data_IF_100880496416
#
_entry.id   IF_100880496416
#
_cell.length_a   1.000
_cell.length_b   1.000
_cell.length_c   1.000
_cell.angle_alpha   90.00
_cell.angle_beta   90.00
_cell.angle_gamma   90.00
#
_symmetry.space_group_name_H-M   'P 1'
#
loop_
_entity.id
_entity.type
_entity.pdbx_description
1 polymer ?
#
# COMPACT_ATOMS: atom_id res chain seq x y z
N UNK A 1 8.26 22.40 62.66
CA UNK A 1 7.18 21.78 61.38
C UNK A 1 8.50 21.30 60.33
N UNK A 2 8.19 19.89 60.90
CA UNK A 2 8.95 18.70 60.29
C UNK A 2 9.63 18.77 59.03
N UNK A 3 10.90 19.01 59.03
CA UNK A 3 11.22 19.17 56.99
C UNK A 3 11.55 17.57 56.75
N UNK A 4 10.74 16.87 57.13
CA UNK A 4 10.52 14.82 57.06
C UNK A 4 9.74 14.74 56.04
N UNK A 5 8.58 15.70 55.81
CA UNK A 5 7.11 15.85 55.15
C UNK A 5 7.50 16.16 53.20
N UNK A 6 7.98 16.97 53.29
CA UNK A 6 9.06 17.50 51.91
C UNK A 6 9.27 16.48 51.09
N UNK A 7 10.47 15.99 51.60
CA UNK A 7 10.71 14.39 50.60
C UNK A 7 10.15 13.36 50.93
N UNK A 8 9.08 13.22 50.98
CA UNK A 8 8.31 12.13 50.37
C UNK A 8 7.15 12.58 49.69
N UNK A 9 6.93 13.65 49.24
CA UNK A 9 6.20 14.46 48.00
C UNK A 9 6.75 14.56 46.94
N UNK A 10 8.40 14.58 46.92
CA UNK A 10 9.32 15.36 45.80
C UNK A 10 9.54 13.38 44.71
N UNK A 11 9.58 12.65 45.50
CA UNK A 11 9.16 11.01 45.24
C UNK A 11 8.01 10.39 44.95
N UNK A 12 7.22 11.08 44.42
CA UNK A 12 6.12 10.74 44.02
C UNK A 12 5.88 11.23 42.50
N UNK A 13 6.46 12.34 42.36
CA UNK A 13 6.46 13.02 41.08
C UNK A 13 6.93 12.46 40.32
N UNK A 14 8.14 11.45 40.44
CA UNK A 14 8.98 11.28 38.78
C UNK A 14 8.34 9.89 38.48
N UNK A 15 7.38 9.03 38.98
CA UNK A 15 6.64 7.92 38.66
C UNK A 15 5.74 8.28 37.66
N UNK A 16 5.53 9.28 37.39
CA UNK A 16 3.98 9.84 36.60
C UNK A 16 4.80 10.07 35.16
N UNK A 17 6.10 10.43 34.62
CA UNK A 17 6.31 10.56 33.04
C UNK A 17 6.61 8.82 32.25
N UNK A 18 6.59 8.06 33.00
CA UNK A 18 6.72 6.38 31.99
C UNK A 18 5.36 6.08 31.03
N UNK A 19 4.45 6.72 31.69
CA UNK A 19 2.90 6.49 31.21
C UNK A 19 2.78 6.53 29.95
N UNK A 20 3.59 7.29 28.80
CA UNK A 20 3.35 7.19 27.85
C UNK A 20 4.38 6.19 26.50
N UNK A 21 5.42 5.62 27.38
CA UNK A 21 6.51 4.47 26.78
C UNK A 21 6.11 3.50 26.95
N UNK A 22 6.20 2.63 25.67
CA UNK A 22 6.16 1.08 25.41
C UNK A 22 7.37 0.67 24.85
N UNK A 23 7.54 -0.60 24.31
CA UNK A 23 8.65 -1.39 23.83
C UNK A 23 7.95 -1.03 22.25
N UNK A 24 9.56 -1.04 21.71
CA UNK A 24 9.11 -0.93 20.44
C UNK A 24 8.52 -1.51 19.53
N UNK A 25 7.28 -1.62 18.81
CA UNK A 25 6.68 -2.16 18.20
C UNK A 25 6.63 -2.49 16.90
N UNK A 26 7.00 -3.78 16.19
CA UNK A 26 7.13 -4.19 14.58
C UNK A 26 6.10 -5.30 14.36
N UNK A 27 6.04 -5.33 13.22
CA UNK A 27 5.30 -6.25 12.29
C UNK A 27 6.19 -7.05 11.88
N UNK A 28 6.78 -8.89 11.59
CA UNK A 28 7.66 -9.21 10.75
C UNK A 28 6.74 -10.70 10.49
N UNK A 29 7.32 -10.80 9.49
CA UNK A 29 6.42 -11.73 8.62
C UNK A 29 4.96 -12.66 8.51
N UNK A 30 4.39 -11.34 8.69
CA UNK A 30 3.00 -11.26 8.59
C UNK A 30 2.45 -11.85 7.38
N UNK A 31 1.33 -12.93 7.70
CA UNK A 31 0.96 -13.71 6.16
C UNK A 31 0.03 -13.07 5.50
N UNK A 32 -0.19 -12.76 4.31
CA UNK A 32 -0.59 -12.62 3.54
C UNK A 32 -1.98 -13.24 3.24
N UNK A 33 -2.95 -12.87 3.86
CA UNK A 33 -4.15 -13.87 3.40
C UNK A 33 -5.07 -13.78 2.37
N UNK A 34 -4.89 -14.74 1.20
CA UNK A 34 -5.64 -14.50 0.04
C UNK A 34 -6.92 -15.58 -0.21
N UNK A 35 -8.28 -14.35 0.03
CA UNK A 35 -9.00 -15.41 0.34
C UNK A 35 -9.97 -15.88 -0.94
N UNK A 36 -8.60 -16.38 -2.00
CA UNK A 36 -9.04 -17.28 -3.11
C UNK A 36 -7.49 -18.00 -3.74
N UNK A 37 -7.90 -19.04 -4.15
CA UNK A 37 -6.46 -19.94 -4.77
C UNK A 37 -5.86 -19.08 -6.00
N UNK A 38 -6.51 -18.03 -6.36
CA UNK A 38 -5.92 -17.23 -7.23
C UNK A 38 -4.33 -16.96 -6.81
N UNK A 39 -3.07 -16.71 -7.82
CA UNK A 39 -1.87 -16.61 -7.59
C UNK A 39 -1.69 -14.99 -7.55
N UNK A 40 -0.97 -14.43 -6.01
CA UNK A 40 -1.30 -13.07 -6.12
C UNK A 40 0.38 -12.90 -7.00
N UNK A 41 0.40 -11.72 -7.49
CA UNK A 41 1.70 -11.17 -7.71
C UNK A 41 1.90 -10.13 -7.09
N UNK A 42 3.21 -9.70 -7.33
CA UNK A 42 3.97 -8.31 -6.24
C UNK A 42 3.85 -7.63 -6.40
N UNK A 43 4.01 -7.08 -7.64
CA UNK A 43 2.91 -5.58 -7.71
C UNK A 43 1.86 -5.42 -7.58
N UNK A 44 1.18 -6.07 -7.35
CA UNK A 44 -0.51 -6.40 -7.07
C UNK A 44 0.00 -5.99 -5.13
N UNK A 45 0.72 -6.49 -4.62
CA UNK A 45 1.00 -6.75 -2.75
C UNK A 45 1.80 -5.38 -2.97
N UNK A 46 2.52 -4.85 -3.64
CA UNK A 46 3.07 -3.54 -3.65
C UNK A 46 2.12 -2.35 -3.64
N UNK A 47 1.12 -2.25 -4.66
CA UNK A 47 0.54 -1.62 -4.71
C UNK A 47 -1.04 -1.38 -3.56
N UNK A 48 -1.08 -2.11 -3.26
CA UNK A 48 -1.85 -2.38 -2.01
C UNK A 48 -1.38 -1.68 -1.09
N UNK A 49 -0.03 -2.13 -0.19
CA UNK A 49 0.66 -1.38 0.63
C UNK A 49 0.84 0.10 0.57
N UNK A 50 1.05 0.39 -0.69
CA UNK A 50 1.53 2.01 -0.82
C UNK A 50 -0.34 2.28 -0.90
N UNK A 51 -1.45 2.22 -1.21
CA UNK A 51 -2.72 2.57 -0.92
C UNK A 51 -3.48 2.75 0.39
N UNK A 52 -2.99 1.33 1.21
CA UNK A 52 -3.04 1.76 2.60
C UNK A 52 -1.97 2.50 3.28
N UNK A 53 -1.07 3.15 3.07
CA UNK A 53 -0.25 3.84 3.54
C UNK A 53 -0.58 5.42 3.57
N UNK A 54 -1.26 5.51 2.01
CA UNK A 54 -1.41 6.26 1.23
C UNK A 54 -2.86 7.04 2.02
N UNK A 55 -3.59 5.96 2.08
CA UNK A 55 -4.83 6.37 2.76
C UNK A 55 -5.12 6.88 4.05
N UNK A 56 -4.16 6.39 4.94
CA UNK A 56 -3.40 6.99 6.63
C UNK A 56 -2.88 8.10 6.63
N UNK A 57 -2.18 8.92 5.54
CA UNK A 57 -1.59 9.87 5.36
C UNK A 57 -0.12 9.49 5.49
N UNK A 58 0.45 8.53 5.20
CA UNK A 58 1.64 8.25 4.72
C UNK A 58 2.41 8.34 3.87
N UNK A 59 3.61 9.43 3.31
CA UNK A 59 4.36 9.08 2.49
C UNK A 59 5.16 8.14 1.89
N UNK A 60 4.22 7.16 1.00
CA UNK A 60 4.81 5.64 0.84
C UNK A 60 5.82 5.67 -0.79
N UNK A 61 7.01 5.58 -0.60
CA UNK A 61 8.01 5.32 -1.93
C UNK A 61 8.24 3.79 -2.02
N UNK A 62 8.42 3.25 -3.11
CA UNK A 62 9.09 2.13 -3.37
C UNK A 62 10.48 1.76 -3.45
N UNK A 63 11.34 1.41 -3.07
CA UNK A 63 12.95 1.59 -2.83
C UNK A 63 13.09 0.21 -3.86
N UNK A 64 12.62 -0.67 -3.77
CA UNK A 64 13.16 -1.40 -5.05
C UNK A 64 11.59 -2.73 -5.08
N UNK A 65 11.92 -3.59 -6.10
CA UNK A 65 10.50 -4.48 -6.16
C UNK A 65 10.91 -5.30 -4.68
N UNK A 66 9.83 -5.70 -4.32
CA UNK A 66 9.70 -5.90 -2.45
C UNK A 66 10.39 -4.88 -1.67
N UNK A 67 10.35 -3.85 -1.92
CA UNK A 67 10.55 -3.26 -0.11
C UNK A 67 9.80 -1.73 -0.65
N UNK A 68 9.28 -1.55 -0.07
CA UNK A 68 8.58 0.04 0.25
C UNK A 68 8.78 1.00 1.88
N UNK A 69 9.21 2.17 1.36
CA UNK A 69 9.48 2.86 2.97
C UNK A 69 7.94 3.56 3.04
N UNK A 70 7.71 3.49 4.50
CA UNK A 70 6.78 4.69 4.90
C UNK A 70 7.00 5.57 5.70
N UNK A 71 6.59 6.71 5.22
CA UNK A 71 7.32 8.13 6.31
C UNK A 71 5.68 8.50 6.44
N UNK A 72 5.35 8.45 7.85
CA UNK A 72 4.93 9.55 8.52
C UNK A 72 5.16 10.45 9.28
N UNK A 73 4.82 11.97 8.97
CA UNK A 73 4.82 13.03 9.34
C UNK A 73 4.02 13.54 9.97
N UNK A 74 4.01 14.77 10.89
CA UNK A 74 3.40 16.09 11.39
C UNK A 74 3.94 16.69 11.53
N UNK A 75 3.32 17.93 12.28
CA UNK A 75 4.01 19.58 12.35
C UNK A 75 4.66 19.00 13.38
N UNK A 76 4.84 17.75 14.55
CA UNK A 76 6.06 17.37 16.00
C UNK A 76 6.88 16.47 15.76
N UNK A 77 5.73 15.36 14.89
CA UNK A 77 6.73 14.00 15.33
C UNK A 77 6.80 13.55 13.59
N UNK A 78 7.88 12.89 13.44
CA UNK A 78 8.35 11.79 12.34
C UNK A 78 8.15 10.76 12.23
N UNK A 79 8.18 9.51 11.77
CA UNK A 79 8.73 8.06 11.81
C UNK A 79 8.59 7.54 10.56
N UNK A 80 9.42 6.63 10.01
CA UNK A 80 10.10 6.39 8.92
C UNK A 80 10.19 4.41 9.40
N UNK A 81 9.16 3.56 7.99
CA UNK A 81 9.56 2.26 8.47
C UNK A 81 9.52 1.98 6.75
N UNK A 82 10.61 0.72 6.90
CA UNK A 82 10.69 -0.36 5.97
C UNK A 82 9.51 -1.53 5.80
N UNK A 83 9.30 -1.44 5.00
CA UNK A 83 8.19 -2.31 4.71
C UNK A 83 8.47 -3.56 3.62
N UNK A 84 9.92 -4.40 4.00
CA UNK A 84 9.69 -5.91 3.00
C UNK A 84 8.60 -6.47 2.70
N UNK A 85 8.60 -7.18 1.75
CA UNK A 85 7.77 -7.85 1.35
C UNK A 85 7.15 -8.76 0.20
N UNK A 86 6.72 -10.04 0.53
CA UNK A 86 6.97 -10.95 -0.84
C UNK A 86 5.83 -11.15 -1.73
N UNK A 87 4.99 -12.73 -2.05
CA UNK A 87 3.45 -12.67 -2.28
C UNK A 87 2.95 -13.41 -1.48
N UNK A 88 3.45 -13.51 -0.38
CA UNK A 88 3.21 -14.81 0.80
C UNK A 88 3.16 -14.01 2.15
N UNK A 89 4.31 -12.92 2.33
CA UNK A 89 4.65 -12.16 4.14
C UNK A 89 4.75 -10.88 3.48
N UNK A 90 4.87 -9.84 4.28
CA UNK A 90 4.57 -8.62 4.70
C UNK A 90 5.50 -8.50 6.02
N UNK A 91 6.50 -7.21 6.32
CA UNK A 91 6.90 -7.24 7.54
C UNK A 91 6.51 -5.42 7.46
N UNK A 92 6.48 -4.60 8.94
CA UNK A 92 6.80 -3.79 8.85
C UNK A 92 7.83 -3.31 10.45
N UNK A 93 9.02 -2.57 9.87
CA UNK A 93 9.97 -2.54 10.80
C UNK A 93 10.56 -1.38 10.70
N UNK A 94 10.69 -0.71 12.01
CA UNK A 94 11.06 0.67 12.14
C UNK A 94 12.52 0.73 11.65
N UNK A 95 12.85 2.10 11.15
CA UNK A 95 14.18 2.44 10.79
C UNK A 95 14.25 3.82 11.06
N UNK A 96 13.43 4.92 11.86
CA UNK A 96 14.12 6.21 12.37
C UNK A 96 12.72 6.63 12.92
N UNK A 97 13.14 7.74 13.60
CA UNK A 97 11.85 8.44 14.16
C UNK A 97 12.43 9.84 14.97
N UNK A 98 11.78 10.89 14.90
CA UNK A 98 12.02 12.07 15.15
C UNK A 98 10.68 12.69 16.07
N UNK A 99 10.87 12.94 17.18
CA UNK A 99 10.14 13.38 18.27
C UNK A 99 9.53 12.16 19.45
N UNK A 100 9.35 11.04 19.09
CA UNK A 100 8.94 9.63 19.50
C UNK A 100 9.44 9.14 20.94
N UNK A 101 10.52 10.23 20.99
CA UNK A 101 11.34 9.39 22.40
C UNK A 101 11.60 7.91 22.36
N UNK A 102 12.26 7.80 21.28
CA UNK A 102 13.18 6.64 21.09
C UNK A 102 14.30 6.25 21.42
N UNK A 103 14.79 5.30 22.68
CA UNK A 103 16.13 5.33 23.48
C UNK A 103 16.84 3.71 22.82
N UNK A 104 16.28 3.07 21.97
CA UNK A 104 16.91 2.00 21.72
C UNK A 104 16.13 0.72 21.44
N UNK A 105 15.19 0.52 22.89
CA UNK A 105 14.36 -0.65 23.17
C UNK A 105 12.66 0.17 23.19
N UNK A 106 12.47 1.57 23.97
CA UNK A 106 11.05 1.84 23.87
C UNK A 106 11.11 2.73 23.35
N UNK A 107 9.60 3.16 22.61
CA UNK A 107 9.12 4.19 22.35
C UNK A 107 7.85 4.79 23.05
N UNK A 108 7.40 6.09 22.08
CA UNK A 108 6.68 6.56 22.60
C UNK A 108 5.44 6.09 22.30
N UNK A 109 4.25 5.56 22.64
CA UNK A 109 3.27 4.42 22.79
C UNK A 109 2.45 4.94 21.49
N UNK A 110 2.63 6.30 20.55
CA UNK A 110 1.80 6.66 19.58
C UNK A 110 2.44 5.92 18.34
N UNK A 111 3.48 5.76 17.88
CA UNK A 111 4.06 5.26 17.10
C UNK A 111 3.72 3.75 16.86
N UNK A 112 3.60 2.97 17.94
CA UNK A 112 2.66 1.68 17.87
C UNK A 112 1.53 1.98 17.71
N UNK A 113 0.74 2.41 17.68
CA UNK A 113 -0.38 3.09 17.26
C UNK A 113 -0.60 3.13 15.24
N UNK A 114 0.42 3.78 15.47
CA UNK A 114 0.57 4.44 14.07
C UNK A 114 1.13 3.18 13.16
N UNK A 115 1.95 2.28 13.87
CA UNK A 115 2.77 0.80 13.17
C UNK A 115 1.09 -0.02 12.83
N UNK A 116 0.27 -0.22 14.06
CA UNK A 116 -0.91 -1.06 14.39
C UNK A 116 -2.08 -0.68 13.46
N UNK A 117 -2.27 0.65 13.02
CA UNK A 117 -3.12 1.36 12.17
C UNK A 117 -2.34 1.08 10.62
N UNK A 118 -1.10 0.92 10.27
CA UNK A 118 -0.94 0.90 8.94
C UNK A 118 -1.01 -0.23 8.75
N UNK A 119 -0.79 -1.77 9.49
CA UNK A 119 -1.13 -3.04 9.60
C UNK A 119 -2.40 -3.38 8.95
N UNK A 120 -3.47 -3.00 9.91
CA UNK A 120 -4.92 -3.42 9.72
C UNK A 120 -5.41 -2.42 8.39
N UNK A 121 -4.69 -1.46 7.80
CA UNK A 121 -4.99 -0.88 6.48
C UNK A 121 -4.31 -1.82 5.27
N UNK A 122 -3.31 -2.04 5.62
CA UNK A 122 -2.50 -2.93 4.84
C UNK A 122 -2.94 -4.51 4.43
N UNK A 123 -3.38 -5.32 5.72
CA UNK A 123 -4.46 -6.11 5.63
C UNK A 123 -5.91 -6.07 5.11
N UNK A 124 -6.41 -4.50 5.02
CA UNK A 124 -7.34 -4.71 4.69
C UNK A 124 -7.55 -4.15 2.82
N UNK A 125 -6.59 -3.63 2.26
CA UNK A 125 -6.33 -4.00 1.05
C UNK A 125 -5.96 -4.68 0.53
N UNK A 126 -5.64 -5.44 0.93
CA UNK A 126 -5.03 -7.02 0.45
C UNK A 126 -6.04 -7.76 0.36
N UNK A 127 -7.07 -7.98 1.25
CA UNK A 127 -8.34 -8.78 0.98
C UNK A 127 -9.03 -8.28 -0.08
N UNK A 128 -8.65 -7.18 -0.55
CA UNK A 128 -9.43 -6.82 -1.63
C UNK A 128 -8.84 -6.89 -3.05
N UNK A 129 -7.88 -7.06 -2.73
CA UNK A 129 -6.76 -7.04 -4.23
C UNK A 129 -7.24 -8.95 -4.44
N UNK A 130 -7.23 -9.57 -3.51
CA UNK A 130 -7.63 -11.39 -3.60
C UNK A 130 -9.07 -11.76 -3.65
N UNK A 131 -9.95 -10.42 -3.78
CA UNK A 131 -11.44 -10.32 -4.42
C UNK A 131 -11.37 -10.33 -5.45
N UNK A 132 -10.83 -9.04 -6.36
CA UNK A 132 -10.65 -8.92 -7.74
C UNK A 132 -9.91 -9.27 -8.85
N UNK A 133 -9.09 -10.13 -8.09
CA UNK A 133 -8.30 -11.07 -9.12
C UNK A 133 -9.09 -12.40 -9.49
N UNK A 134 -10.21 -11.86 -10.06
CA UNK A 134 -10.87 -12.93 -11.00
C UNK A 134 -10.16 -12.93 -12.25
N UNK A 135 -9.62 -13.50 -12.91
CA UNK A 135 -9.09 -13.16 -14.36
C UNK A 135 -9.93 -12.99 -15.37
N UNK A 136 -9.83 -11.57 -15.75
CA UNK A 136 -10.82 -10.64 -16.71
C UNK A 136 -10.25 -11.55 -17.89
N UNK A 137 -11.44 -12.85 -17.82
CA UNK A 137 -11.92 -13.70 -19.23
C UNK A 137 -10.65 -12.33 -20.62
N UNK A 138 -9.64 -12.68 -20.76
CA UNK A 138 -9.12 -11.67 -22.04
C UNK A 138 -10.19 -12.52 -23.00
N UNK A 139 -11.42 -12.08 -23.36
CA UNK A 139 -12.19 -12.30 -24.51
C UNK A 139 -10.94 -12.27 -25.81
N UNK A 140 -10.16 -13.30 -26.05
CA UNK A 140 -9.18 -13.39 -27.08
C UNK A 140 -10.19 -12.48 -28.53
N UNK A 141 -9.29 -11.34 -29.01
CA UNK A 141 -10.38 -10.41 -29.66
C UNK A 141 -10.34 -11.71 -31.26
N UNK A 142 -11.66 -12.61 -31.33
CA UNK A 142 -12.20 -12.80 -32.38
C UNK A 142 -12.23 -11.97 -33.42
N UNK A 143 -11.13 -11.75 -33.82
CA UNK A 143 -10.83 -10.43 -34.83
C UNK A 143 -10.32 -11.00 -35.98
N UNK A 144 -9.96 -12.84 -36.43
CA UNK A 144 -10.06 -13.20 -37.59
C UNK A 144 -11.10 -13.14 -38.64
N UNK A 145 -12.20 -12.93 -38.56
CA UNK A 145 -13.47 -13.24 -38.89
C UNK A 145 -14.34 -12.08 -39.15
N UNK A 146 -13.79 -10.64 -38.46
CA UNK A 146 -14.17 -9.34 -38.88
C UNK A 146 -13.20 -8.82 -39.36
N UNK A 147 -12.04 -9.08 -39.80
CA UNK A 147 -10.69 -8.56 -41.13
C UNK A 147 -11.46 -9.17 -41.87
N UNK A 148 -11.90 -10.52 -42.43
CA UNK A 148 -12.31 -11.57 -43.42
C UNK A 148 -13.76 -10.61 -44.36
N UNK A 149 -14.12 -10.23 -43.05
CA UNK A 149 -15.47 -9.60 -43.66
C UNK A 149 -15.14 -8.07 -44.29
N UNK A 150 -14.58 -7.63 -43.19
CA UNK A 150 -14.44 -6.08 -44.01
C UNK A 150 -13.73 -6.08 -44.76
N UNK A 151 -12.59 -6.56 -45.31
CA UNK A 151 -11.91 -6.99 -46.70
C UNK A 151 -12.80 -6.89 -48.04
N UNK A 152 -14.12 -8.16 -47.59
CA UNK A 152 -15.20 -8.47 -48.63
C UNK A 152 -15.81 -7.39 -48.97
N UNK A 153 -16.14 -6.41 -48.02
CA UNK A 153 -17.02 -5.10 -48.63
C UNK A 153 -16.72 -3.73 -49.24
N UNK A 154 -14.62 -3.99 -49.21
CA UNK A 154 -14.48 -3.00 -49.74
C UNK A 154 -13.76 -3.24 -51.60
N UNK A 155 -14.01 -4.51 -51.88
CA UNK A 155 -13.93 -4.63 -52.99
C UNK A 155 -14.90 -4.48 -54.19
N UNK A 156 -15.96 -4.51 -53.56
CA UNK A 156 -17.22 -4.09 -54.70
C UNK A 156 -18.39 -2.87 -54.91
N UNK A 157 -17.26 -2.24 -54.76
CA UNK A 157 -17.96 -0.61 -55.02
C UNK A 157 -16.22 -0.06 -55.75
N UNK A 158 -16.51 -0.05 -57.62
CA UNK A 158 -15.95 0.77 -58.25
C UNK A 158 -16.14 -0.27 -59.78
N UNK A 159 -16.63 0.69 -60.35
CA UNK A 159 -16.89 1.11 -61.92
C UNK A 159 -18.22 0.31 -62.50
N UNK A 160 -18.60 1.49 -63.38
CA UNK A 160 -19.30 1.29 -64.39
C UNK A 160 -20.51 3.15 -64.33
N UNK A 161 -20.41 3.85 -64.55
CA UNK A 161 -20.91 4.92 -64.95
C UNK A 161 -19.75 6.55 -65.13
N UNK A 162 -19.36 6.55 -66.62
CA UNK A 162 -19.67 7.71 -66.97
C UNK A 162 -18.77 7.30 -68.75
N UNK A 163 -19.57 7.97 -69.34
CA UNK A 163 -19.47 7.85 -70.53
C UNK A 163 -19.43 9.01 -71.27
N UNK A 164 -18.99 9.60 -72.29
CA UNK A 164 -19.79 11.01 -72.14
C UNK A 164 -20.07 10.99 -73.65
N UNK A 165 -21.19 11.06 -73.95
CA UNK A 165 -21.83 11.26 -75.40
C UNK A 165 -20.82 12.20 -76.34
N UNK A 166 -20.65 11.91 -77.27
CA UNK A 166 -20.18 12.53 -78.43
C UNK A 166 -21.61 13.42 -79.18
N UNK A 167 -21.40 14.77 -79.36
CA UNK A 167 -22.76 15.50 -80.00
C UNK A 167 -21.43 15.74 -81.64
N UNK A 168 -22.28 15.66 -82.76
CA UNK A 168 -22.13 16.23 -83.84
C UNK A 168 -22.35 17.58 -84.30
#
# INVERSE_FOLDING_TARGET
MSKKGVLLFAGLFVVLLEACSAPLFEIRDNPIETGTDAPVITDQVGNAIMEAGKGLGWKMASVKTGEISGTYSNAKQSATVAIPYTTKTYSILYKNSSNFKYNGTKIHKRYNELVSGLDAAIRRELSRVTKVTQPVKQEEPTTMGSLTNWLKNIGSDDSEKDKPAATK
#
